data_IF_338839516035
#
_entry.id   IF_338839516035
#
_cell.length_a   1.000
_cell.length_b   1.000
_cell.length_c   1.000
_cell.angle_alpha   90.00
_cell.angle_beta   90.00
_cell.angle_gamma   90.00
#
_symmetry.space_group_name_H-M   'P 1'
#
loop_
_entity.id
_entity.type
_entity.pdbx_description
1 polymer ?
#
# COMPACT_ATOMS: atom_id res chain seq x y z
N UNK A 1 54.93 1.11 -36.66
CA UNK A 1 53.80 1.04 -35.90
C UNK A 1 53.02 -0.43 -36.14
N UNK A 2 52.89 -0.96 -34.95
CA UNK A 2 52.37 -2.47 -34.69
C UNK A 2 51.09 -2.12 -34.31
N UNK A 3 49.81 -2.67 -35.35
CA UNK A 3 48.56 -2.45 -34.73
C UNK A 3 48.22 -3.94 -33.84
N UNK A 4 48.22 -3.67 -32.58
CA UNK A 4 47.87 -4.88 -31.77
C UNK A 4 46.37 -5.63 -32.22
N UNK A 5 46.26 -6.93 -32.63
CA UNK A 5 45.01 -7.56 -32.69
C UNK A 5 44.42 -7.24 -31.19
N UNK A 6 43.08 -6.92 -31.53
CA UNK A 6 42.04 -6.77 -30.43
C UNK A 6 41.20 -7.60 -30.75
N UNK A 7 41.25 -8.73 -29.39
CA UNK A 7 40.97 -10.31 -29.07
C UNK A 7 39.26 -9.78 -29.30
N UNK A 8 38.80 -10.74 -30.12
CA UNK A 8 37.59 -10.70 -30.52
C UNK A 8 36.53 -10.70 -29.11
N UNK A 9 36.44 -11.45 -28.31
CA UNK A 9 36.30 -11.68 -27.03
C UNK A 9 36.24 -10.78 -25.92
N UNK A 10 37.39 -9.95 -26.13
CA UNK A 10 37.16 -8.89 -24.58
C UNK A 10 36.03 -7.46 -25.34
N UNK A 11 36.17 -7.31 -26.75
CA UNK A 11 34.94 -6.24 -27.09
C UNK A 11 33.82 -6.84 -26.59
N UNK A 12 33.19 -8.42 -26.98
CA UNK A 12 31.99 -8.72 -26.84
C UNK A 12 31.54 -8.66 -24.92
N UNK A 13 32.61 -8.97 -23.98
CA UNK A 13 31.97 -8.98 -22.38
C UNK A 13 32.17 -7.25 -22.32
N UNK A 14 32.81 -6.67 -23.16
CA UNK A 14 32.57 -4.89 -22.79
C UNK A 14 31.24 -4.48 -23.23
N UNK A 15 30.85 -5.02 -23.97
CA UNK A 15 29.52 -4.75 -25.00
C UNK A 15 28.46 -5.09 -23.98
N UNK A 16 28.26 -6.51 -23.58
CA UNK A 16 27.55 -6.95 -22.78
C UNK A 16 27.71 -6.06 -21.53
N UNK A 17 28.43 -5.85 -20.82
CA UNK A 17 28.78 -4.88 -19.79
C UNK A 17 27.69 -3.49 -19.81
N UNK A 18 28.40 -2.95 -21.19
CA UNK A 18 27.32 -1.69 -21.36
C UNK A 18 25.90 -1.38 -21.59
N UNK A 19 25.84 -2.64 -22.37
CA UNK A 19 24.00 -2.99 -22.22
C UNK A 19 23.50 -3.04 -21.38
N UNK A 20 24.26 -3.95 -20.02
CA UNK A 20 23.71 -4.22 -18.66
C UNK A 20 23.57 -3.10 -18.27
N UNK A 21 24.36 -2.16 -17.77
CA UNK A 21 24.71 -0.73 -17.41
C UNK A 21 23.59 0.25 -17.55
N UNK A 22 23.42 0.17 -19.02
CA UNK A 22 22.21 1.05 -19.48
C UNK A 22 20.62 0.29 -19.46
N UNK A 23 20.89 -0.77 -18.97
CA UNK A 23 19.14 -1.56 -19.22
C UNK A 23 19.04 -1.33 -17.58
N UNK A 24 20.07 -1.33 -17.03
CA UNK A 24 19.73 -1.08 -15.16
C UNK A 24 19.93 0.44 -14.89
N UNK A 25 20.66 1.19 -15.38
CA UNK A 25 20.22 3.22 -15.95
C UNK A 25 18.93 3.19 -16.27
N UNK A 26 18.62 2.61 -17.41
CA UNK A 26 17.42 3.36 -17.85
C UNK A 26 16.04 2.14 -16.97
N UNK A 27 16.17 1.38 -16.15
CA UNK A 27 15.26 1.03 -14.98
C UNK A 27 15.18 1.81 -13.95
N UNK A 28 16.41 2.10 -13.57
CA UNK A 28 16.37 3.12 -12.06
C UNK A 28 15.66 4.30 -12.58
N UNK A 29 16.15 4.88 -14.06
CA UNK A 29 15.63 6.11 -14.17
C UNK A 29 14.03 6.08 -14.59
N UNK A 30 13.33 4.79 -14.92
CA UNK A 30 12.45 4.85 -15.16
C UNK A 30 11.36 4.24 -13.98
N UNK A 31 12.17 4.53 -13.22
CA UNK A 31 11.53 3.82 -11.65
C UNK A 31 9.90 4.42 -11.49
N UNK A 32 10.07 5.85 -11.34
CA UNK A 32 8.90 6.74 -10.77
C UNK A 32 7.58 6.44 -11.74
N UNK A 33 7.75 5.96 -12.74
CA UNK A 33 6.49 5.47 -13.86
C UNK A 33 6.73 4.05 -13.66
N UNK A 34 7.65 3.58 -13.47
CA UNK A 34 7.28 1.70 -13.60
C UNK A 34 6.56 1.24 -11.98
N UNK A 35 6.88 1.83 -10.97
CA UNK A 35 5.93 1.59 -10.01
C UNK A 35 4.69 1.45 -10.29
N UNK A 36 4.28 3.06 -10.60
CA UNK A 36 2.68 3.09 -10.78
C UNK A 36 2.04 2.43 -11.52
N UNK A 37 2.92 1.74 -12.98
CA UNK A 37 2.57 1.46 -14.32
C UNK A 37 2.25 -0.68 -13.56
N UNK A 38 3.05 -0.54 -12.70
CA UNK A 38 2.98 -2.20 -12.46
C UNK A 38 2.22 -2.30 -10.94
N UNK A 39 1.57 -1.59 -10.48
CA UNK A 39 0.70 -1.35 -9.61
C UNK A 39 -0.65 -1.59 -10.26
N UNK A 40 -0.64 -0.47 -11.04
CA UNK A 40 -1.96 -0.59 -12.08
C UNK A 40 -2.18 -1.76 -12.58
N UNK A 41 -1.44 -2.59 -13.33
CA UNK A 41 -1.53 -3.71 -13.92
C UNK A 41 -1.99 -4.53 -13.05
N UNK A 42 -1.29 -4.82 -11.51
CA UNK A 42 -2.04 -5.77 -10.70
C UNK A 42 -3.42 -5.26 -10.20
N UNK A 43 -3.36 -3.62 -10.16
CA UNK A 43 -4.85 -3.53 -9.55
C UNK A 43 -5.86 -3.41 -10.60
N UNK A 44 -5.70 -3.76 -11.98
CA UNK A 44 -6.46 -4.05 -13.04
C UNK A 44 -7.14 -5.65 -12.80
N UNK A 45 -5.76 -6.42 -12.63
CA UNK A 45 -6.23 -7.59 -12.56
C UNK A 45 -7.25 -7.92 -11.30
N UNK A 46 -7.26 -7.14 -10.48
CA UNK A 46 -8.31 -7.09 -9.37
C UNK A 46 -9.27 -6.65 -9.47
N UNK A 47 -9.75 -5.24 -10.71
CA UNK A 47 -10.50 -4.95 -11.30
C UNK A 47 -11.44 -5.29 -11.94
N UNK A 48 -10.53 -6.68 -12.41
CA UNK A 48 -11.45 -7.50 -13.39
C UNK A 48 -12.95 -8.17 -13.10
N UNK A 49 -12.75 -9.27 -11.68
CA UNK A 49 -13.80 -8.99 -11.08
C UNK A 49 -15.05 -8.68 -11.45
N UNK A 50 -15.12 -7.20 -10.45
CA UNK A 50 -16.90 -6.49 -10.59
C UNK A 50 -16.61 -6.28 -11.82
N UNK A 51 -15.63 -5.37 -12.62
CA UNK A 51 -16.19 -4.84 -14.38
C UNK A 51 -16.88 -6.27 -15.10
N UNK A 52 -15.88 -7.35 -14.49
CA UNK A 52 -17.09 -8.62 -15.57
C UNK A 52 -18.59 -8.84 -14.96
N UNK A 53 -18.54 -8.65 -13.27
CA UNK A 53 -20.10 -8.84 -13.19
C UNK A 53 -20.72 -7.60 -13.58
N UNK A 54 -20.26 -6.19 -13.58
CA UNK A 54 -21.01 -5.06 -13.97
C UNK A 54 -21.44 -5.64 -15.80
N UNK A 55 -20.28 -6.18 -16.54
CA UNK A 55 -20.75 -6.30 -18.13
C UNK A 55 -21.79 -7.24 -18.05
N UNK A 56 -21.99 -8.40 -17.16
CA UNK A 56 -23.08 -9.49 -17.51
C UNK A 56 -24.32 -8.95 -16.97
N UNK A 57 -24.38 -7.52 -15.99
CA UNK A 57 -25.49 -7.17 -16.33
C UNK A 57 -25.84 -6.03 -17.05
N UNK A 58 -25.37 -6.20 -18.17
CA UNK A 58 -25.76 -5.49 -19.53
C UNK A 58 -25.07 -4.04 -19.98
N UNK A 59 -24.41 -3.95 -19.16
CA UNK A 59 -23.67 -2.56 -18.51
C UNK A 59 -22.04 -2.10 -19.70
N UNK A 60 -22.04 -1.28 -20.42
CA UNK A 60 -20.77 -1.24 -21.52
C UNK A 60 -19.68 -0.87 -20.55
N UNK A 61 -18.52 -1.41 -21.17
CA UNK A 61 -17.35 -1.27 -21.19
C UNK A 61 -16.55 -0.21 -19.98
N UNK A 62 -17.16 0.78 -20.67
CA UNK A 62 -16.42 2.51 -20.60
C UNK A 62 -17.15 2.70 -19.29
N UNK A 63 -18.71 2.28 -19.02
CA UNK A 63 -19.55 2.80 -17.58
C UNK A 63 -19.01 1.77 -16.62
N UNK A 64 -18.84 0.66 -16.77
CA UNK A 64 -18.42 -0.57 -16.32
C UNK A 64 -17.06 -0.28 -15.34
N UNK A 65 -16.11 0.24 -16.09
CA UNK A 65 -14.90 0.74 -15.32
C UNK A 65 -14.85 2.62 -14.32
N UNK A 66 -15.59 2.98 -15.13
CA UNK A 66 -16.10 4.21 -13.86
C UNK A 66 -16.65 3.70 -12.80
N UNK A 67 -17.52 2.77 -12.82
CA UNK A 67 -18.30 2.73 -11.64
C UNK A 67 -17.29 2.09 -10.66
N UNK A 68 -16.39 0.78 -11.04
CA UNK A 68 -15.48 0.57 -10.33
C UNK A 68 -14.60 1.36 -9.62
N UNK A 69 -13.92 2.34 -10.60
CA UNK A 69 -12.91 3.50 -10.47
C UNK A 69 -13.28 4.47 -9.48
N UNK A 70 -15.07 4.75 -9.49
CA UNK A 70 -15.59 5.41 -8.65
C UNK A 70 -15.47 4.94 -6.95
N UNK A 71 -16.10 3.80 -7.27
CA UNK A 71 -16.65 3.04 -5.87
C UNK A 71 -15.08 2.96 -4.56
N UNK A 72 -13.87 2.26 -5.98
CA UNK A 72 -12.34 2.46 -5.28
C UNK A 72 -12.15 3.98 -4.72
N UNK A 73 -12.19 5.20 -5.39
CA UNK A 73 -12.13 6.37 -4.89
C UNK A 73 -13.06 6.42 -4.29
N UNK A 74 -14.21 6.18 -3.76
CA UNK A 74 -15.22 6.60 -2.78
C UNK A 74 -14.36 5.86 -1.19
N UNK A 75 -14.16 4.55 -1.64
CA UNK A 75 -13.65 3.87 -0.42
C UNK A 75 -12.13 4.50 0.17
N UNK A 76 -11.60 4.74 -0.84
CA UNK A 76 -10.33 5.44 0.00
C UNK A 76 -10.75 7.26 0.36
N UNK A 77 -11.41 7.67 -0.14
CA UNK A 77 -11.80 8.63 0.40
C UNK A 77 -12.42 8.58 1.73
N UNK A 78 -13.17 7.47 2.20
CA UNK A 78 -13.80 7.47 3.44
C UNK A 78 -12.81 7.09 4.19
N UNK A 79 -11.59 6.04 3.85
CA UNK A 79 -10.86 5.76 4.56
C UNK A 79 -10.09 6.93 5.40
N UNK A 80 -9.62 8.02 4.33
CA UNK A 80 -8.52 8.89 4.47
C UNK A 80 -9.35 9.76 5.46
N UNK A 81 -10.80 10.84 5.26
CA UNK A 81 -11.47 11.35 6.20
C UNK A 81 -11.37 10.68 7.54
N UNK A 82 -11.81 8.86 7.62
CA UNK A 82 -12.09 8.53 9.13
C UNK A 82 -10.27 8.85 9.61
N UNK A 83 -9.02 8.07 8.72
CA UNK A 83 -7.94 8.28 9.21
C UNK A 83 -7.66 9.64 9.62
N UNK A 84 -7.78 10.76 9.08
CA UNK A 84 -7.64 12.28 8.81
C UNK A 84 -8.52 12.45 10.24
N UNK A 85 -9.58 12.26 10.57
CA UNK A 85 -10.27 12.62 11.65
C UNK A 85 -9.88 12.40 12.89
N UNK A 86 -8.99 10.87 12.93
CA UNK A 86 -8.73 10.01 14.10
C UNK A 86 -6.89 10.54 14.52
N UNK A 87 -6.61 11.01 13.26
CA UNK A 87 -5.14 11.68 13.84
C UNK A 87 -5.17 13.09 14.07
N UNK A 88 -6.52 13.83 13.65
CA UNK A 88 -6.64 15.23 14.03
C UNK A 88 -6.64 15.13 15.57
N UNK A 89 -7.59 14.41 16.11
CA UNK A 89 -8.20 14.35 17.26
C UNK A 89 -6.70 13.52 18.51
N UNK A 90 -6.15 12.72 17.63
CA UNK A 90 -5.09 12.38 18.98
C UNK A 90 -4.31 13.32 18.69
N UNK A 91 -3.68 14.07 17.87
CA UNK A 91 -2.70 15.61 18.03
C UNK A 91 -3.52 16.53 18.83
N UNK A 92 -4.61 16.74 19.05
CA UNK A 92 -5.54 17.91 19.90
C UNK A 92 -5.70 17.23 20.93
N UNK A 93 -5.25 15.95 21.62
CA UNK A 93 -5.66 15.14 23.00
C UNK A 93 -4.31 14.92 23.25
N UNK A 94 -3.01 14.65 22.63
CA UNK A 94 -1.69 14.65 22.58
C UNK A 94 -1.19 15.43 24.36
N UNK A 95 -2.01 16.98 24.49
CA UNK A 95 -1.37 17.51 25.07
C UNK A 95 -1.68 16.85 26.66
N UNK A 96 -3.15 16.23 26.71
CA UNK A 96 -3.84 15.50 27.51
C UNK A 96 -3.18 14.11 28.15
N UNK A 97 -2.78 13.54 27.03
CA UNK A 97 -2.19 12.22 26.66
C UNK A 97 0.03 12.67 28.25
N UNK A 98 -0.38 13.66 27.40
CA UNK A 98 1.67 14.23 28.35
C UNK A 98 1.23 14.30 29.34
N UNK A 99 0.11 15.10 29.90
CA UNK A 99 -0.17 15.87 31.51
C UNK A 99 -0.53 14.15 32.06
N UNK A 100 -1.05 13.14 31.55
CA UNK A 100 -1.71 12.16 32.25
C UNK A 100 -0.39 11.20 32.67
N UNK A 101 0.65 11.35 32.02
CA UNK A 101 1.98 10.16 30.98
C UNK A 101 2.69 11.23 32.61
N UNK A 102 2.61 12.27 32.35
CA UNK A 102 3.63 13.18 33.86
C UNK A 102 3.13 13.15 35.28
N UNK A 103 1.58 12.67 35.06
CA UNK A 103 1.53 12.51 36.30
C UNK A 103 1.65 11.29 37.16
N UNK A 104 1.41 10.03 36.46
CA UNK A 104 1.88 8.61 36.45
C UNK A 104 3.48 8.85 36.79
N UNK A 105 3.88 9.27 36.03
CA UNK A 105 5.46 9.09 35.65
C UNK A 105 5.95 10.16 37.49
N UNK A 106 5.50 11.16 37.84
CA UNK A 106 5.29 11.79 39.01
C UNK A 106 4.92 10.57 39.99
N UNK A 107 4.10 9.91 40.04
CA UNK A 107 3.72 9.04 41.20
C UNK A 107 4.41 8.22 40.82
N UNK A 108 4.95 7.63 40.18
CA UNK A 108 6.14 6.04 39.73
C UNK A 108 7.16 6.95 40.62
N UNK A 109 7.96 8.09 40.14
CA UNK A 109 9.63 8.58 41.06
C UNK A 109 8.81 8.68 42.28
N UNK A 110 7.51 8.94 42.61
CA UNK A 110 7.06 9.58 44.19
C UNK A 110 7.44 7.90 45.16
N UNK A 111 6.77 6.93 44.33
CA UNK A 111 7.25 5.86 44.97
C UNK A 111 9.06 5.13 45.05
N UNK A 112 9.36 5.46 44.06
CA UNK A 112 10.83 5.12 44.15
C UNK A 112 11.55 6.10 44.23
N UNK A 113 11.28 7.13 44.86
CA UNK A 113 12.25 7.57 45.88
C UNK A 113 12.19 8.01 47.34
N UNK A 114 10.56 6.96 47.60
CA UNK A 114 10.46 6.20 49.29
C UNK A 114 11.13 4.72 48.88
N UNK A 115 11.37 4.37 48.11
CA UNK A 115 12.35 3.19 48.04
C UNK A 115 13.99 3.27 48.04
N UNK A 116 14.71 4.62 48.02
CA UNK A 116 15.31 4.98 48.29
C UNK A 116 16.57 5.22 46.33
N UNK A 117 15.53 5.08 45.31
CA UNK A 117 16.37 5.72 44.26
C UNK A 117 15.25 7.19 43.80
N UNK A 118 16.60 8.17 43.46
CA UNK A 118 16.76 9.29 43.15
C UNK A 118 16.54 9.47 41.71
N UNK A 119 15.46 9.48 40.96
CA UNK A 119 15.29 9.71 39.61
C UNK A 119 15.02 11.31 39.05
N UNK A 120 16.35 12.22 38.35
CA UNK A 120 16.14 13.38 37.96
C UNK A 120 14.88 13.69 37.46
N UNK A 121 13.91 14.42 37.19
CA UNK A 121 12.58 14.33 36.79
C UNK A 121 13.41 15.07 35.44
N UNK A 122 14.30 15.96 35.33
CA UNK A 122 14.41 16.72 34.01
C UNK A 122 14.86 16.16 32.99
N UNK A 123 15.10 15.06 33.30
CA UNK A 123 15.52 13.96 31.69
C UNK A 123 14.68 13.55 31.02
N UNK A 124 13.36 13.51 31.71
CA UNK A 124 11.93 12.41 31.29
C UNK A 124 11.21 13.37 30.64
N UNK A 125 11.25 15.06 30.73
CA UNK A 125 10.10 15.61 30.41
C UNK A 125 10.61 16.76 28.96
N UNK A 126 12.09 16.24 29.05
CA UNK A 126 12.63 17.85 28.12
C UNK A 126 12.52 17.33 26.77
N UNK A 127 12.09 15.92 26.48
CA UNK A 127 12.28 15.34 24.83
C UNK A 127 10.67 15.23 24.27
N UNK A 128 9.54 15.71 25.16
CA UNK A 128 8.53 15.83 24.11
C UNK A 128 7.71 16.90 24.10
N UNK A 129 9.15 17.63 22.40
CA UNK A 129 8.35 18.70 22.58
C UNK A 129 7.15 18.41 21.62
N UNK A 130 5.87 19.49 21.87
CA UNK A 130 4.70 19.71 21.16
C UNK A 130 5.32 19.71 19.55
N UNK A 131 6.12 20.19 19.32
CA UNK A 131 6.20 20.60 17.80
C UNK A 131 6.96 18.93 17.05
N UNK A 132 7.56 18.56 17.53
CA UNK A 132 7.98 17.16 17.22
C UNK A 132 6.58 15.90 16.94
N UNK A 133 5.58 16.13 17.97
CA UNK A 133 4.06 15.40 17.49
C UNK A 133 2.98 16.48 16.43
N UNK A 134 3.20 17.60 16.58
CA UNK A 134 2.75 18.57 15.09
C UNK A 134 3.16 18.11 13.60
N UNK A 135 5.11 17.64 13.98
CA UNK A 135 5.47 17.25 12.73
C UNK A 135 5.23 16.20 11.80
N UNK A 136 5.17 15.17 13.07
CA UNK A 136 4.68 13.77 12.90
C UNK A 136 3.21 13.77 12.09
N UNK A 137 2.30 14.43 12.56
CA UNK A 137 1.13 14.35 12.36
C UNK A 137 1.09 15.11 10.47
N UNK A 138 1.66 16.53 10.63
CA UNK A 138 2.24 16.86 9.22
C UNK A 138 2.39 16.01 8.00
N UNK A 139 3.62 15.61 8.74
CA UNK A 139 4.28 14.51 7.88
C UNK A 139 3.25 13.23 7.34
N UNK A 140 2.43 12.77 8.53
CA UNK A 140 1.31 11.71 7.67
C UNK A 140 0.28 12.48 6.59
N UNK A 141 -0.36 13.36 7.11
CA UNK A 141 -1.14 14.06 6.00
C UNK A 141 -0.11 14.43 4.87
N UNK A 142 0.81 15.15 4.85
CA UNK A 142 1.90 14.88 3.85
C UNK A 142 1.49 13.78 2.90
N UNK A 143 2.42 13.02 3.45
CA UNK A 143 2.27 11.14 3.12
C UNK A 143 0.44 10.79 2.04
N UNK A 144 -0.07 11.26 2.67
CA UNK A 144 -2.14 11.06 2.32
C UNK A 144 -1.83 12.08 0.95
N UNK A 145 -1.78 13.18 1.60
CA UNK A 145 -1.42 13.77 0.13
C UNK A 145 -0.54 13.19 -1.19
N UNK A 146 0.98 13.10 -0.66
CA UNK A 146 1.78 12.54 -2.00
C UNK A 146 0.75 11.02 -2.37
N UNK A 147 0.36 10.26 -1.28
CA UNK A 147 -0.16 9.26 -1.62
C UNK A 147 -1.52 9.50 -3.07
N UNK A 148 -2.30 10.38 -3.13
CA UNK A 148 -3.73 10.76 -3.89
C UNK A 148 -3.08 11.48 -4.87
N UNK A 149 -2.02 12.52 -4.75
CA UNK A 149 -1.25 12.10 -6.36
C UNK A 149 -0.76 11.29 -7.27
N UNK A 150 -0.35 10.22 -6.33
CA UNK A 150 0.03 9.44 -6.99
C UNK A 150 -1.32 8.26 -7.21
N UNK A 151 -1.90 8.32 -6.46
CA UNK A 151 -3.42 7.39 -6.91
C UNK A 151 -4.04 7.83 -8.46
N UNK A 152 -3.72 9.12 -8.43
CA UNK A 152 -4.33 9.39 -9.48
C UNK A 152 -3.68 8.98 -10.79
N UNK A 153 -2.31 8.86 -10.71
CA UNK A 153 -1.57 7.68 -11.98
C UNK A 153 -2.00 6.94 -11.94
N UNK A 154 -2.04 6.28 -11.07
CA UNK A 154 -2.13 4.49 -10.95
C UNK A 154 -3.85 4.48 -11.17
N UNK A 155 -4.98 5.13 -11.04
CA UNK A 155 -6.52 5.15 -11.29
C UNK A 155 -6.58 5.39 -12.81
N UNK A 156 -5.73 6.12 -12.96
CA UNK A 156 -5.85 6.56 -15.01
C UNK A 156 -5.54 5.79 -15.68
N UNK A 157 -4.22 4.68 -15.00
CA UNK A 157 -3.10 4.10 -15.54
C UNK A 157 -3.98 2.48 -16.11
N UNK A 158 -5.21 2.35 -14.65
CA UNK A 158 -5.78 1.31 -14.56
C UNK A 158 -7.21 1.33 -15.36
N UNK A 159 -7.88 2.67 -15.14
CA UNK A 159 -9.15 2.93 -16.20
C UNK A 159 -8.42 2.74 -17.66
N UNK A 160 -7.19 3.06 -18.13
CA UNK A 160 -7.07 3.29 -19.80
C UNK A 160 -6.30 1.19 -20.19
N UNK A 161 -5.80 0.37 -18.96
CA UNK A 161 -5.79 -1.42 -19.24
C UNK A 161 -6.88 -1.80 -19.34
N UNK A 162 -7.98 -1.61 -18.23
CA UNK A 162 -9.40 -1.86 -18.43
C UNK A 162 -10.10 -1.43 -19.37
N UNK A 163 -10.09 -0.47 -20.24
CA UNK A 163 -10.90 -0.19 -21.16
C UNK A 163 -9.80 -1.36 -22.30
N UNK A 164 -8.94 -1.07 -22.43
CA UNK A 164 -7.93 -1.47 -23.80
C UNK A 164 -8.55 -3.02 -23.09
N UNK A 165 -8.11 -3.55 -22.15
CA UNK A 165 -8.30 -5.40 -21.83
C UNK A 165 -9.83 -5.78 -22.07
N UNK A 166 -10.43 -4.88 -22.27
CA UNK A 166 -12.18 -5.20 -23.24
C UNK A 166 -11.81 -5.72 -24.17
N UNK A 167 -11.09 -4.60 -24.93
CA UNK A 167 -11.27 -4.66 -26.51
C UNK A 167 -9.60 -5.52 -26.84
N UNK A 168 -8.72 -5.96 -25.91
CA UNK A 168 -7.79 -6.87 -26.54
C UNK A 168 -7.73 -8.21 -27.53
N UNK A 169 -8.76 -9.34 -26.01
CA UNK A 169 -9.55 -10.44 -26.72
C UNK A 169 -9.47 -10.25 -28.14
N UNK A 170 -10.53 -8.75 -28.80
CA UNK A 170 -10.67 -8.97 -30.02
C UNK A 170 -9.92 -9.08 -30.89
N UNK A 171 -8.78 -7.89 -30.91
CA UNK A 171 -7.56 -7.52 -31.55
C UNK A 171 -6.63 -8.27 -31.74
N UNK A 172 -6.44 -9.44 -30.25
CA UNK A 172 -5.66 -10.88 -30.48
C UNK A 172 -6.59 -11.53 -31.67
N UNK A 173 -7.73 -11.89 -31.47
CA UNK A 173 -8.45 -13.30 -31.98
C UNK A 173 -7.92 -12.24 -33.80
N UNK A 174 -8.04 -11.35 -33.64
CA UNK A 174 -7.84 -10.47 -35.28
C UNK A 174 -6.75 -11.18 -35.89
N UNK A 175 -5.48 -10.61 -35.37
CA UNK A 175 -4.62 -10.82 -35.46
C UNK A 175 -4.25 -12.19 -35.02
N UNK A 176 -4.45 -13.20 -34.45
CA UNK A 176 -3.84 -14.61 -34.47
C UNK A 176 -4.42 -15.80 -34.63
N UNK A 177 -5.70 -15.38 -34.77
CA UNK A 177 -6.97 -16.47 -35.01
C UNK A 177 -7.42 -16.67 -33.68
N UNK A 178 -6.29 -17.95 -32.81
CA UNK A 178 -7.26 -18.47 -31.81
C UNK A 178 -6.34 -18.37 -30.16
N UNK A 179 -7.08 -17.39 -29.61
CA UNK A 179 -6.73 -16.73 -28.46
C UNK A 179 -6.32 -17.91 -27.09
N UNK A 180 -6.97 -19.13 -27.01
CA UNK A 180 -7.47 -19.52 -26.30
C UNK A 180 -5.15 -20.42 -26.17
N UNK A 181 -4.61 -20.96 -27.34
CA UNK A 181 -3.19 -21.23 -27.52
C UNK A 181 -2.86 -20.74 -27.03
N UNK A 182 -2.73 -19.26 -26.59
CA UNK A 182 -1.61 -18.12 -26.64
C UNK A 182 -1.13 -18.17 -25.30
N UNK A 183 -1.46 -18.57 -24.36
CA UNK A 183 -1.35 -18.60 -22.45
C UNK A 183 -2.11 -19.11 -22.37
N UNK A 184 -2.45 -20.82 -21.40
CA UNK A 184 -3.23 -21.38 -20.60
C UNK A 184 -2.44 -20.74 -18.86
N UNK A 185 -1.53 -20.80 -18.54
CA UNK A 185 -1.04 -20.59 -17.76
C UNK A 185 -0.96 -19.15 -17.23
N UNK A 186 -1.06 -18.13 -17.92
CA UNK A 186 -1.53 -16.91 -17.57
C UNK A 186 -2.71 -16.85 -16.75
N UNK A 187 -3.73 -17.39 -17.44
CA UNK A 187 -5.27 -16.89 -16.66
C UNK A 187 -5.45 -18.20 -15.55
N UNK A 188 -4.51 -18.92 -15.30
CA UNK A 188 -4.82 -19.98 -13.96
C UNK A 188 -3.93 -18.78 -12.79
N UNK A 189 -2.78 -18.62 -13.41
CA UNK A 189 -2.08 -17.46 -12.21
C UNK A 189 -2.76 -16.09 -11.93
N UNK A 190 -3.49 -15.25 -12.64
CA UNK A 190 -4.18 -14.80 -12.75
C UNK A 190 -5.34 -15.41 -12.08
N UNK A 191 -5.73 -16.21 -11.85
CA UNK A 191 -6.93 -16.55 -11.11
C UNK A 191 -6.98 -16.67 -9.49
N UNK A 192 -5.74 -17.48 -9.76
CA UNK A 192 -5.18 -17.39 -8.27
C UNK A 192 -4.99 -16.67 -7.51
N UNK A 193 -4.17 -15.42 -8.15
CA UNK A 193 -3.72 -13.95 -7.28
C UNK A 193 -5.17 -13.58 -6.88
N UNK A 194 -6.09 -13.47 -7.64
CA UNK A 194 -7.36 -13.08 -7.39
C UNK A 194 -7.94 -13.76 -6.26
N UNK A 195 -8.14 -14.81 -6.39
CA UNK A 195 -8.64 -15.80 -5.47
C UNK A 195 -7.70 -15.48 -4.02
N UNK A 196 -6.41 -15.43 -3.88
CA UNK A 196 -5.87 -15.37 -2.66
C UNK A 196 -5.91 -13.50 -2.53
N UNK A 197 -5.88 -13.04 -3.23
CA UNK A 197 -5.90 -11.39 -2.51
C UNK A 197 -7.41 -11.31 -1.82
N UNK A 198 -8.99 -11.97 -2.86
CA UNK A 198 -10.28 -11.49 -2.48
C UNK A 198 -9.96 -11.93 -0.79
N UNK A 199 -9.42 -13.44 -0.82
CA UNK A 199 -9.36 -14.20 0.27
C UNK A 199 -8.68 -13.22 1.71
N UNK A 200 -7.30 -12.28 1.35
CA UNK A 200 -6.73 -11.85 2.19
C UNK A 200 -7.26 -10.24 2.79
N UNK A 201 -8.11 -9.83 1.44
CA UNK A 201 -9.55 -8.50 1.76
C UNK A 201 -10.24 -8.76 2.92
N UNK A 202 -10.77 -10.02 2.82
CA UNK A 202 -11.85 -10.33 3.54
C UNK A 202 -11.45 -11.05 4.68
N UNK A 203 -10.51 -11.58 5.04
CA UNK A 203 -10.00 -11.48 5.81
C UNK A 203 -9.52 -10.67 6.69
N UNK A 204 -8.65 -9.65 6.27
CA UNK A 204 -8.46 -8.61 6.92
C UNK A 204 -9.30 -7.64 7.50
N UNK A 205 -10.41 -7.04 6.77
CA UNK A 205 -11.45 -6.65 6.91
C UNK A 205 -12.36 -7.39 7.66
N UNK A 206 -12.70 -8.63 8.30
CA UNK A 206 -13.37 -9.24 8.93
C UNK A 206 -12.50 -8.67 10.48
N UNK A 207 -11.14 -9.09 10.28
CA UNK A 207 -10.29 -9.22 11.78
C UNK A 207 -9.87 -8.03 12.23
N UNK A 208 -9.96 -6.55 11.08
CA UNK A 208 -10.17 -4.93 11.42
C UNK A 208 -11.64 -4.92 12.03
N UNK A 209 -12.83 -5.29 11.76
CA UNK A 209 -14.34 -4.89 12.02
C UNK A 209 -14.07 -5.34 13.86
N UNK A 210 -13.72 -6.75 13.82
CA UNK A 210 -13.61 -7.21 14.99
C UNK A 210 -13.02 -6.68 15.91
N UNK A 211 -12.00 -5.93 16.28
CA UNK A 211 -10.93 -5.42 16.30
C UNK A 211 -11.54 -4.31 16.71
N UNK A 212 -11.93 -3.37 15.58
CA UNK A 212 -12.82 -2.13 16.05
C UNK A 212 -13.64 -2.42 17.55
N UNK A 213 -15.18 -3.28 16.70
CA UNK A 213 -15.86 -3.68 17.75
C UNK A 213 -15.55 -3.99 19.04
N UNK A 214 -14.52 -4.99 19.26
CA UNK A 214 -13.82 -5.14 20.45
C UNK A 214 -13.35 -3.65 20.80
N UNK A 215 -12.37 -2.58 20.58
CA UNK A 215 -12.13 -1.92 21.64
C UNK A 215 -13.10 -0.86 21.75
N UNK A 216 -14.33 -0.58 20.55
CA UNK A 216 -15.63 0.19 21.16
C UNK A 216 -16.17 -0.70 21.97
N UNK A 217 -16.02 -1.35 22.86
CA UNK A 217 -17.12 -2.17 23.72
C UNK A 217 -16.43 -1.66 25.11
N UNK A 218 -14.81 -1.49 24.81
CA UNK A 218 -14.33 -1.28 25.85
C UNK A 218 -14.24 0.12 25.87
N UNK A 219 -14.49 1.21 25.44
CA UNK A 219 -14.44 2.76 25.65
C UNK A 219 -13.28 2.84 24.19
N UNK A 220 -12.62 2.43 23.99
CA UNK A 220 -11.03 2.81 23.64
C UNK A 220 -11.40 3.72 22.70
N UNK A 221 -11.31 5.61 22.74
CA UNK A 221 -11.21 6.70 21.67
C UNK A 221 -11.37 6.37 20.19
N UNK A 222 -10.17 5.28 19.87
CA UNK A 222 -9.91 5.21 19.25
C UNK A 222 -9.41 4.19 18.31
N UNK A 223 -10.67 2.84 18.36
CA UNK A 223 -11.21 1.71 18.08
C UNK A 223 -10.96 1.71 16.97
N UNK A 224 -11.67 3.01 15.89
CA UNK A 224 -11.44 2.67 14.53
C UNK A 224 -10.36 2.84 14.13
N UNK A 225 -9.37 3.75 14.54
CA UNK A 225 -8.11 3.60 14.04
C UNK A 225 -7.26 2.45 14.19
N UNK A 226 -7.37 1.69 14.94
CA UNK A 226 -6.91 0.66 15.59
C UNK A 226 -7.09 -0.55 14.88
N UNK A 227 -8.68 -0.66 14.63
CA UNK A 227 -8.92 -1.78 13.82
C UNK A 227 -8.24 -1.66 12.13
N UNK A 228 -8.52 -0.37 11.55
CA UNK A 228 -7.51 0.48 10.05
C UNK A 228 -6.89 0.17 10.15
N UNK A 229 -5.54 0.19 11.10
CA UNK A 229 -4.36 -0.65 11.20
C UNK A 229 -4.09 -1.74 11.11
N UNK A 230 -4.88 -2.38 11.85
CA UNK A 230 -5.15 -4.19 11.85
C UNK A 230 -5.26 -4.44 10.91
N UNK A 231 -6.70 -3.72 10.08
CA UNK A 231 -6.72 -3.96 8.62
C UNK A 231 -5.31 -4.21 7.57
N UNK A 232 -4.99 -3.44 7.67
CA UNK A 232 -3.46 -2.65 6.96
C UNK A 232 -2.33 -3.48 7.16
N UNK A 233 -2.33 -3.87 8.75
CA UNK A 233 -0.94 -4.59 9.15
C UNK A 233 -1.45 -6.55 8.69
N UNK A 234 -2.40 -6.76 8.33
CA UNK A 234 -3.25 -8.38 7.99
C UNK A 234 -2.40 -8.10 6.27
N UNK A 235 -2.47 -6.88 5.80
CA UNK A 235 -1.78 -7.02 4.33
C UNK A 235 -0.31 -7.16 4.11
N UNK A 236 0.46 -7.30 5.16
CA UNK A 236 2.01 -6.95 5.33
C UNK A 236 1.98 -8.78 5.53
N UNK A 237 2.65 -9.40 4.59
CA UNK A 237 1.63 -10.63 4.45
C UNK A 237 2.53 -12.01 5.07
N UNK A 238 1.79 -12.80 5.87
CA UNK A 238 2.05 -13.89 6.24
C UNK A 238 2.86 -14.62 6.20
N UNK A 239 4.00 -14.42 5.04
CA UNK A 239 5.62 -15.22 5.21
C UNK A 239 6.13 -15.52 6.36
N UNK A 240 6.19 -14.17 6.97
CA UNK A 240 6.77 -15.16 8.66
C UNK A 240 6.26 -15.82 9.07
N UNK A 241 5.01 -16.32 8.70
CA UNK A 241 3.92 -17.43 9.54
C UNK A 241 3.85 -18.67 8.35
N UNK A 242 4.15 -18.37 7.53
CA UNK A 242 4.46 -19.55 6.40
C UNK A 242 6.22 -20.30 6.73
N UNK A 243 6.92 -19.62 7.26
CA UNK A 243 8.43 -19.89 7.63
C UNK A 243 8.58 -20.26 8.63
N UNK A 244 7.69 -19.84 9.69
CA UNK A 244 7.64 -20.65 11.19
C UNK A 244 6.91 -22.17 10.84
N UNK A 245 6.18 -22.34 10.12
CA UNK A 245 5.33 -23.68 9.76
C UNK A 245 6.29 -25.15 8.96
N UNK A 246 7.51 -24.12 8.18
CA UNK A 246 8.04 -25.33 7.64
C UNK A 246 9.87 -25.19 7.88
#
# INVERSE_FOLDING_TARGET
MQSTPISSGRIHYVLIAASLVIIIAGIHLAHDFLVPVLISIFLSVLGTPPVRWLKRRRVPIGIAVLIVISVILLIIILLATIVGASMSSLASSMPVYQQRLQEHITALTTFLSAKGIIIPPDMLTTSMNSNDMANIATSFLSGIGSGISMLVVILLTVSFILLEAGSFPNKIRAAVGNPRAVFPGFTAFVNEMQRFMVFQTLYGLITGVIITLWLWLFGVEYAVLLGLITFILCYIPMWVQQLLLS
#
